data_IF_552553837874
#
_entry.id   IF_552553837874
#
_cell.length_a   1.000
_cell.length_b   1.000
_cell.length_c   1.000
_cell.angle_alpha   90.00
_cell.angle_beta   90.00
_cell.angle_gamma   90.00
#
_symmetry.space_group_name_H-M   'P 1'
#
loop_
_entity.id
_entity.type
_entity.pdbx_description
1 polymer ?
#
# COMPACT_ATOMS: atom_id res chain seq x y z
N UNK A 1 13.00 -9.35 -25.84
CA UNK A 1 12.15 -8.16 -25.40
C UNK A 1 13.58 -7.16 -25.49
N UNK A 2 13.08 -5.66 -26.50
CA UNK A 2 13.75 -4.83 -26.42
C UNK A 2 13.73 -3.82 -24.86
N UNK A 3 14.79 -2.63 -24.82
CA UNK A 3 14.82 -1.70 -23.67
C UNK A 3 14.05 -1.07 -23.37
N UNK A 4 12.80 -0.59 -24.69
CA UNK A 4 11.38 0.38 -24.52
C UNK A 4 10.48 -0.12 -23.69
N UNK A 5 10.02 -1.96 -24.56
CA UNK A 5 9.28 -2.68 -23.85
C UNK A 5 9.34 -2.76 -22.75
N UNK A 6 10.46 -3.24 -22.36
CA UNK A 6 11.16 -3.40 -20.59
C UNK A 6 10.59 -2.10 -20.19
N UNK A 7 10.86 -1.35 -19.96
CA UNK A 7 10.59 0.24 -19.40
C UNK A 7 9.29 0.33 -19.64
N UNK A 8 8.62 -0.02 -20.65
CA UNK A 8 6.80 0.36 -20.38
C UNK A 8 6.21 -0.98 -19.75
N UNK A 9 6.40 -2.28 -19.68
CA UNK A 9 5.87 -2.94 -18.71
C UNK A 9 6.19 -2.59 -17.02
N UNK A 10 7.53 -2.14 -17.49
CA UNK A 10 7.78 -1.25 -15.41
C UNK A 10 6.79 -0.03 -15.75
N UNK A 11 7.04 0.57 -16.15
CA UNK A 11 5.62 1.84 -15.86
C UNK A 11 4.23 0.98 -15.83
N UNK A 12 3.83 0.10 -16.60
CA UNK A 12 2.39 -0.53 -16.24
C UNK A 12 2.17 -0.37 -14.86
N UNK A 13 2.63 -1.59 -14.85
CA UNK A 13 3.48 -2.62 -13.68
C UNK A 13 3.35 -1.68 -12.45
N UNK A 14 3.99 -1.02 -12.12
CA UNK A 14 4.65 0.10 -11.08
C UNK A 14 3.94 1.64 -10.87
N UNK A 15 3.87 2.22 -11.99
CA UNK A 15 3.10 3.54 -11.94
C UNK A 15 1.79 3.14 -12.79
N UNK A 16 1.06 2.89 -13.32
CA UNK A 16 0.06 3.51 -13.80
C UNK A 16 -1.12 2.35 -13.18
N UNK A 17 -0.49 0.53 -12.80
CA UNK A 17 -1.79 0.00 -11.88
C UNK A 17 -1.90 0.78 -10.54
N UNK A 18 -0.84 0.68 -9.78
CA UNK A 18 -1.47 1.29 -8.78
C UNK A 18 -2.21 2.82 -8.73
N UNK A 19 -1.67 3.77 -9.56
CA UNK A 19 -2.39 5.24 -10.13
C UNK A 19 -3.55 5.16 -9.91
N UNK A 20 -3.87 4.09 -11.26
CA UNK A 20 -5.45 3.98 -11.68
C UNK A 20 -6.22 3.38 -10.42
N UNK A 21 -5.49 2.20 -10.07
CA UNK A 21 -6.34 1.74 -8.44
C UNK A 21 -6.44 2.48 -7.55
N UNK A 22 -5.67 3.42 -7.15
CA UNK A 22 -5.72 3.98 -6.12
C UNK A 22 -6.47 5.86 -6.50
N UNK A 23 -6.92 5.85 -8.00
CA UNK A 23 -7.63 7.04 -8.27
C UNK A 23 -9.15 6.71 -8.03
N UNK A 24 -9.81 5.23 -8.23
CA UNK A 24 -10.78 4.94 -8.25
C UNK A 24 -10.83 3.34 -8.02
N UNK A 25 -10.50 3.62 -6.80
CA UNK A 25 -10.79 1.61 -6.38
C UNK A 25 -11.74 0.91 -6.41
N UNK A 26 -12.92 1.24 -6.59
CA UNK A 26 -14.44 0.99 -6.66
C UNK A 26 -14.53 0.29 -8.24
N UNK A 27 -14.15 1.95 -9.05
CA UNK A 27 -14.49 1.41 -10.17
C UNK A 27 -13.77 0.39 -10.72
N UNK A 28 -12.37 0.80 -10.63
CA UNK A 28 -11.44 -0.55 -11.15
C UNK A 28 -11.79 -1.44 -10.50
N UNK A 29 -12.15 -2.44 -9.45
CA UNK A 29 -12.47 -4.03 -9.36
C UNK A 29 -12.85 -3.94 -9.60
N UNK A 30 -14.79 -2.94 -10.18
CA UNK A 30 -15.36 -3.61 -11.13
C UNK A 30 -15.25 -3.97 -12.38
N UNK A 31 -14.40 -3.32 -13.21
CA UNK A 31 -13.65 -3.51 -14.74
C UNK A 31 -13.01 -4.12 -14.79
N UNK A 32 -12.13 -4.54 -13.34
CA UNK A 32 -11.15 -5.74 -13.77
C UNK A 32 -12.01 -7.19 -13.55
N UNK A 33 -13.06 -6.97 -12.50
CA UNK A 33 -14.02 -8.06 -12.54
C UNK A 33 -15.24 -8.43 -13.58
N UNK A 34 -14.95 -7.72 -14.95
CA UNK A 34 -15.93 -7.43 -16.26
C UNK A 34 -14.94 -7.70 -17.15
N UNK A 35 -13.97 -7.08 -17.25
CA UNK A 35 -12.98 -7.19 -18.62
C UNK A 35 -12.06 -7.83 -17.92
N UNK A 36 -11.33 -8.83 -16.90
CA UNK A 36 -10.74 -9.19 -16.55
C UNK A 36 -9.23 -8.38 -16.99
N UNK A 37 -8.20 -9.67 -17.47
CA UNK A 37 -7.24 -9.03 -18.12
C UNK A 37 -7.16 -7.72 -19.18
N UNK A 38 -8.00 -7.70 -20.02
CA UNK A 38 -8.20 -7.13 -21.02
C UNK A 38 -7.81 -5.18 -20.27
N UNK A 39 -8.68 -4.66 -19.22
CA UNK A 39 -8.56 -3.70 -18.59
C UNK A 39 -6.93 -3.23 -18.12
N UNK A 40 -6.14 -4.31 -18.85
CA UNK A 40 -4.44 -4.26 -18.34
C UNK A 40 -3.43 -4.16 -20.02
N UNK A 41 -3.85 -5.06 -20.44
CA UNK A 41 -3.88 -4.42 -21.63
C UNK A 41 -4.29 -2.94 -22.47
N UNK A 42 -5.55 -2.39 -22.06
CA UNK A 42 -5.92 -0.99 -22.40
C UNK A 42 -4.86 -0.10 -21.84
N UNK A 43 -4.30 -0.26 -20.94
CA UNK A 43 -3.09 0.75 -20.15
C UNK A 43 -2.26 0.23 -21.27
N UNK A 44 -1.49 -0.64 -21.84
CA UNK A 44 -0.88 -0.65 -22.85
C UNK A 44 -0.97 -0.22 -24.30
N UNK A 45 -2.25 -0.08 -24.90
CA UNK A 45 -2.61 0.30 -25.48
C UNK A 45 -2.33 2.02 -25.48
N UNK A 46 -2.90 2.29 -24.36
CA UNK A 46 -3.05 4.04 -23.83
C UNK A 46 -1.96 4.51 -23.83
N UNK A 47 -0.51 3.90 -23.74
CA UNK A 47 0.45 4.31 -23.61
C UNK A 47 0.91 5.19 -24.96
N UNK A 48 0.38 3.86 -26.18
CA UNK A 48 0.89 3.79 -27.30
C UNK A 48 -0.30 4.73 -28.30
N UNK A 49 -1.33 4.96 -28.25
CA UNK A 49 -2.51 5.49 -28.62
C UNK A 49 -2.07 6.29 -30.26
N UNK A 50 -0.62 7.31 -29.57
CA UNK A 50 -0.32 7.96 -30.92
C UNK A 50 0.66 6.91 -31.99
N UNK A 51 1.29 5.80 -31.87
CA UNK A 51 2.55 5.32 -32.36
C UNK A 51 1.76 3.80 -33.09
N UNK A 52 1.49 4.21 -34.73
CA UNK A 52 0.41 3.07 -35.23
C UNK A 52 1.36 2.23 -35.23
N UNK A 53 2.69 1.94 -35.22
CA UNK A 53 3.18 0.93 -35.57
C UNK A 53 3.84 0.26 -34.10
N UNK A 54 3.09 0.12 -32.73
CA UNK A 54 3.14 0.58 -31.71
C UNK A 54 2.68 -1.21 -31.62
N UNK A 55 3.08 -2.65 -31.28
CA UNK A 55 2.51 -3.63 -30.80
C UNK A 55 2.73 -3.87 -29.37
N UNK A 56 1.96 -4.43 -28.37
CA UNK A 56 1.44 -4.86 -27.28
C UNK A 56 2.25 -6.25 -27.49
N UNK A 57 3.24 -6.24 -26.31
CA UNK A 57 3.92 -7.13 -25.66
C UNK A 57 3.36 -8.41 -25.47
N UNK A 58 2.06 -8.13 -24.82
CA UNK A 58 1.49 -9.74 -24.61
C UNK A 58 -0.53 -9.50 -24.93
N UNK A 59 -1.33 -10.67 -24.88
CA UNK A 59 -2.19 -10.91 -25.38
C UNK A 59 -3.16 -11.25 -23.85
N UNK A 60 -4.50 -10.94 -24.27
CA UNK A 60 -5.37 -11.57 -23.29
C UNK A 60 -4.88 -12.99 -22.55
N UNK A 61 -4.44 -13.62 -23.34
CA UNK A 61 -3.81 -15.36 -22.87
C UNK A 61 -2.98 -15.47 -21.97
N UNK A 62 -1.94 -14.11 -22.01
CA UNK A 62 -0.30 -13.99 -20.94
C UNK A 62 -0.88 -13.87 -20.16
N UNK A 63 -2.39 -13.82 -19.70
CA UNK A 63 -2.85 -13.39 -18.25
C UNK A 63 -3.49 -14.36 -17.49
N UNK A 64 -3.46 -14.79 -15.99
CA UNK A 64 -4.37 -15.17 -15.28
C UNK A 64 -5.04 -13.76 -14.02
N UNK A 65 -6.38 -13.99 -13.97
CA UNK A 65 -6.88 -13.75 -12.87
C UNK A 65 -7.91 -14.45 -12.17
N UNK A 66 -7.02 -14.29 -10.99
CA UNK A 66 -7.61 -15.20 -9.73
C UNK A 66 -8.54 -14.11 -9.10
N UNK A 67 -10.03 -14.53 -8.35
CA UNK A 67 -10.53 -13.85 -6.80
C UNK A 67 -11.00 -14.40 -5.93
N UNK A 68 -10.27 -13.83 -4.77
CA UNK A 68 -9.79 -14.63 -3.31
C UNK A 68 -11.16 -13.73 -2.82
N UNK A 69 -11.94 -14.51 -2.33
CA UNK A 69 -12.81 -13.40 -0.77
C UNK A 69 -12.10 -14.10 0.81
N UNK A 70 -12.07 -12.69 1.05
CA UNK A 70 -11.57 -13.19 2.61
C UNK A 70 -12.53 -12.47 3.59
N UNK A 71 -12.08 -13.00 4.90
CA UNK A 71 -12.58 -12.73 6.09
C UNK A 71 -14.37 -12.20 5.97
N UNK A 72 -15.12 -13.60 5.21
CA UNK A 72 -16.70 -13.46 4.99
C UNK A 72 -17.19 -12.49 3.97
N UNK A 73 -16.03 -12.64 2.87
CA UNK A 73 -15.98 -11.71 1.99
C UNK A 73 -15.65 -10.36 1.74
N UNK A 74 -15.87 -10.04 3.09
CA UNK A 74 -15.64 -8.21 3.48
C UNK A 74 -14.24 -7.33 2.53
N UNK A 75 -13.20 -8.70 2.89
CA UNK A 75 -12.07 -8.30 1.95
C UNK A 75 -12.05 -8.86 0.64
N UNK A 76 -11.90 -8.69 -0.23
CA UNK A 76 -11.54 -8.93 -2.03
C UNK A 76 -9.86 -8.82 -2.23
N UNK A 77 -9.52 -10.04 -2.69
CA UNK A 77 -8.20 -10.09 -3.63
C UNK A 77 -7.91 -10.07 -4.46
N UNK A 78 -7.91 -9.28 -6.01
CA UNK A 78 -7.57 -10.21 -6.92
C UNK A 78 -5.94 -10.31 -6.77
N UNK A 79 -5.57 -11.42 -7.26
CA UNK A 79 -4.26 -12.19 -7.80
C UNK A 79 -4.56 -12.15 -9.77
N UNK A 80 -3.39 -10.93 -10.42
CA UNK A 80 -3.44 -11.35 -11.81
C UNK A 80 -2.32 -11.46 -12.10
N UNK A 81 -1.99 -12.87 -12.28
CA UNK A 81 -0.82 -13.61 -12.45
C UNK A 81 -0.38 -12.84 -13.97
N UNK A 82 0.62 -12.21 -14.21
CA UNK A 82 1.72 -11.80 -15.67
C UNK A 82 2.39 -12.81 -15.59
N UNK A 83 3.00 -12.64 -17.10
CA UNK A 83 4.36 -13.49 -18.00
C UNK A 83 5.54 -13.35 -17.11
N UNK A 84 6.00 -14.77 -16.82
CA UNK A 84 7.08 -14.68 -16.16
C UNK A 84 8.02 -13.46 -16.50
N UNK A 85 8.79 -12.59 -15.72
CA UNK A 85 9.34 -11.76 -15.89
C UNK A 85 10.89 -12.34 -16.29
N UNK A 86 11.48 -11.34 -17.04
CA UNK A 86 12.87 -11.30 -17.92
C UNK A 86 14.01 -10.74 -17.45
N UNK A 87 13.08 -9.90 -16.77
CA UNK A 87 14.27 -8.54 -16.35
C UNK A 87 13.69 -8.18 -14.81
N UNK A 88 14.62 -7.84 -14.03
CA UNK A 88 14.11 -6.76 -12.28
C UNK A 88 14.33 -5.64 -12.94
N UNK A 89 12.65 -5.03 -12.20
CA UNK A 89 11.79 -5.36 -10.77
C UNK A 89 10.89 -5.96 -11.59
N UNK A 90 10.77 -6.56 -12.52
CA UNK A 90 9.52 -6.34 -13.55
C UNK A 90 8.19 -7.67 -12.61
N UNK A 91 7.00 -7.71 -12.96
CA UNK A 91 6.71 -8.81 -12.02
C UNK A 91 6.14 -9.85 -12.78
N UNK A 92 5.69 -11.09 -11.75
CA UNK A 92 5.22 -12.51 -11.72
C UNK A 92 3.66 -12.07 -11.18
N UNK A 93 3.18 -11.47 -10.88
CA UNK A 93 1.96 -11.02 -10.64
C UNK A 93 2.10 -9.66 -9.11
N UNK A 94 0.59 -9.74 -9.40
CA UNK A 94 0.21 -8.36 -8.73
C UNK A 94 -1.41 -8.63 -7.87
N UNK A 95 -1.11 -7.90 -6.67
CA UNK A 95 -2.20 -7.87 -5.90
C UNK A 95 -3.23 -6.92 -5.72
N UNK A 96 -4.35 -6.87 -6.09
CA UNK A 96 -5.17 -5.87 -5.85
C UNK A 96 -6.25 -6.03 -4.43
N UNK A 97 -5.93 -5.51 -2.95
CA UNK A 97 -5.98 -5.74 -2.42
C UNK A 97 -7.69 -4.79 -2.08
N UNK A 98 -8.64 -5.34 -1.34
CA UNK A 98 -9.35 -4.15 -1.61
C UNK A 98 -10.64 -4.84 -0.14
N UNK A 99 -10.78 -3.59 0.61
CA UNK A 99 -11.77 -3.39 1.75
C UNK A 99 -13.22 -2.81 1.12
N UNK A 100 -13.94 -2.39 0.27
CA UNK A 100 -14.85 -1.17 -0.01
C UNK A 100 -16.07 -0.82 0.54
N UNK A 101 -15.86 -1.82 2.40
CA UNK A 101 -17.00 -0.99 3.08
C UNK A 101 -16.15 0.08 3.67
N UNK A 102 -14.91 -0.33 4.41
CA UNK A 102 -13.47 0.56 5.12
C UNK A 102 -13.04 1.48 3.79
N UNK A 103 -12.94 1.68 2.93
CA UNK A 103 -12.27 2.30 2.11
C UNK A 103 -10.75 2.11 2.10
N UNK A 104 -10.42 0.59 2.44
CA UNK A 104 -8.83 0.33 2.47
C UNK A 104 -8.61 -0.24 1.45
N UNK A 105 -7.46 -0.29 0.82
CA UNK A 105 -7.38 -0.64 -0.35
C UNK A 105 -5.56 -0.89 -0.50
N UNK A 106 -4.75 -1.69 -0.87
CA UNK A 106 -3.21 -1.62 -0.92
C UNK A 106 -3.17 -2.55 -2.63
N UNK A 107 -2.26 -2.11 -2.84
CA UNK A 107 -1.37 -2.43 -4.34
C UNK A 107 -0.40 -3.36 -3.92
N UNK A 108 0.13 -4.62 -4.16
CA UNK A 108 1.27 -5.30 -3.74
C UNK A 108 1.43 -6.25 -5.05
N UNK A 109 2.74 -6.59 -5.08
CA UNK A 109 3.82 -6.62 -6.28
C UNK A 109 4.46 -8.21 -5.83
N UNK A 110 4.31 -9.15 -6.80
CA UNK A 110 5.98 -10.18 -6.77
C UNK A 110 6.92 -10.02 -7.61
N UNK A 111 7.60 -9.45 -7.50
CA UNK A 111 8.56 -8.53 -8.30
C UNK A 111 10.02 -9.43 -8.50
N UNK A 112 10.59 -9.78 -9.45
CA UNK A 112 11.70 -10.63 -9.81
C UNK A 112 12.85 -9.32 -9.41
N UNK A 113 14.09 -10.34 -8.19
CA UNK A 113 14.92 -9.60 -7.93
C UNK A 113 16.19 -9.87 -8.89
N UNK A 114 17.64 -9.31 -8.46
CA UNK A 114 18.68 -9.43 -8.83
C UNK A 114 19.19 -11.05 -9.09
N UNK A 115 18.83 -11.44 -7.92
CA UNK A 115 19.43 -12.92 -7.17
C UNK A 115 18.73 -13.79 -8.05
N UNK A 116 17.74 -13.62 -8.52
CA UNK A 116 16.60 -14.56 -9.55
C UNK A 116 15.44 -14.87 -8.51
N UNK A 117 15.22 -14.81 -7.27
CA UNK A 117 14.17 -15.00 -6.63
C UNK A 117 13.00 -13.60 -6.54
N UNK A 118 11.97 -13.95 -5.71
CA UNK A 118 11.04 -12.78 -6.09
C UNK A 118 10.45 -11.94 -5.02
N UNK A 119 10.39 -10.79 -4.91
CA UNK A 119 10.11 -9.90 -3.46
C UNK A 119 9.19 -9.56 -3.38
N UNK A 120 8.22 -9.68 -2.11
CA UNK A 120 6.97 -9.40 -1.58
C UNK A 120 6.92 -8.00 -1.69
N UNK A 121 6.26 -7.25 -2.67
CA UNK A 121 6.69 -5.57 -2.52
C UNK A 121 4.97 -4.90 -2.62
N UNK A 122 5.03 -3.88 -2.17
CA UNK A 122 3.83 -3.01 -1.57
C UNK A 122 3.85 -1.28 -2.03
N UNK A 123 3.24 -0.61 -3.17
CA UNK A 123 3.15 0.04 -4.09
C UNK A 123 2.02 1.23 -2.81
N UNK A 124 2.20 2.58 -2.22
CA UNK A 124 1.37 3.34 -1.20
C UNK A 124 0.80 3.96 -2.74
N UNK A 125 -0.57 4.57 -2.13
CA UNK A 125 -0.92 6.14 -2.71
C UNK A 125 -0.19 7.52 -3.01
N UNK A 126 0.68 7.43 -2.28
CA UNK A 126 1.95 8.23 -3.07
C UNK A 126 3.10 7.87 -2.88
N UNK A 127 2.91 6.95 -4.03
CA UNK A 127 4.28 6.05 -4.78
C UNK A 127 5.39 5.54 -4.43
N UNK A 128 5.02 5.55 -3.07
CA UNK A 128 6.36 4.61 -2.06
C UNK A 128 6.56 3.44 -1.88
N UNK A 129 7.63 2.68 -2.20
CA UNK A 129 8.03 1.26 -2.66
C UNK A 129 8.45 1.09 -1.40
N UNK A 130 7.24 0.09 -0.81
CA UNK A 130 7.76 -1.08 0.37
C UNK A 130 8.11 -2.76 -0.08
N UNK A 131 9.39 -2.84 0.90
CA UNK A 131 9.58 -4.45 0.14
C UNK A 131 8.87 -5.01 1.53
N UNK A 132 8.89 -6.08 1.50
CA UNK A 132 8.37 -6.90 2.94
C UNK A 132 9.13 -8.36 2.52
N UNK A 133 9.66 -8.19 4.39
CA UNK A 133 10.52 -9.47 3.63
C UNK A 133 9.52 -10.89 4.06
N UNK A 134 9.41 -11.85 3.23
CA UNK A 134 8.74 -13.22 3.34
C UNK A 134 9.46 -14.05 2.69
N UNK A 135 9.00 -15.37 3.35
CA UNK A 135 9.83 -16.25 2.98
C UNK A 135 9.26 -17.59 1.85
N UNK A 136 8.15 -16.70 1.61
CA UNK A 136 7.34 -17.45 0.36
C UNK A 136 8.25 -17.46 -1.04
N UNK A 137 7.87 -18.85 -1.76
CA UNK A 137 8.82 -19.28 -3.00
C UNK A 137 7.90 -19.31 -3.74
N UNK A 138 6.33 -19.86 -3.85
CA UNK A 138 5.00 -20.21 -4.73
C UNK A 138 4.06 -18.57 -4.88
N UNK A 139 3.51 -18.72 -5.64
CA UNK A 139 2.18 -17.62 -5.44
C UNK A 139 1.15 -17.95 -4.39
N UNK A 140 0.82 -19.45 -4.56
CA UNK A 140 -0.05 -19.79 -3.25
C UNK A 140 0.68 -19.12 -1.71
N UNK A 141 2.06 -19.43 -1.33
CA UNK A 141 2.57 -18.62 0.18
C UNK A 141 2.17 -17.44 -0.09
N UNK A 142 2.61 -16.73 -1.19
CA UNK A 142 2.71 -15.06 -1.29
C UNK A 142 1.11 -14.61 -1.06
N UNK A 143 0.01 -15.36 -1.89
CA UNK A 143 -1.47 -15.17 -1.58
C UNK A 143 -1.53 -15.12 0.01
N UNK A 144 -1.12 -16.06 0.61
CA UNK A 144 -1.44 -16.15 2.60
C UNK A 144 -0.52 -14.86 3.29
N UNK A 145 0.57 -14.48 2.64
CA UNK A 145 1.23 -13.47 3.43
C UNK A 145 0.43 -12.28 2.59
N UNK A 146 0.03 -11.99 1.46
CA UNK A 146 -0.44 -10.66 1.30
C UNK A 146 -1.75 -10.63 2.08
N UNK A 147 -2.64 -11.67 2.66
CA UNK A 147 -4.22 -12.32 3.27
C UNK A 147 -3.28 -11.34 4.86
N UNK A 148 -2.38 -12.00 5.25
CA UNK A 148 -1.69 -11.42 6.74
C UNK A 148 -1.07 -9.73 6.35
N UNK A 149 -0.79 -9.61 5.26
CA UNK A 149 -0.68 -7.96 5.56
C UNK A 149 -1.31 -7.13 5.55
N UNK A 150 -2.29 -7.63 4.40
CA UNK A 150 -3.40 -7.02 4.65
C UNK A 150 -4.44 -6.73 5.94
N UNK A 151 -4.42 -7.56 6.73
CA UNK A 151 -5.28 -7.85 7.51
C UNK A 151 -4.44 -7.01 8.83
N UNK A 152 -3.10 -6.93 8.51
CA UNK A 152 -2.57 -6.25 9.93
C UNK A 152 -3.27 -4.84 9.24
N UNK A 153 -2.93 -4.62 8.07
CA UNK A 153 -3.35 -2.70 8.01
C UNK A 153 -5.08 -2.49 8.72
N UNK A 154 -5.41 -3.30 9.27
CA UNK A 154 -6.76 -3.16 9.86
C UNK A 154 -6.59 -2.75 11.11
N UNK A 155 -5.54 -3.88 11.78
CA UNK A 155 -5.35 -3.41 12.88
C UNK A 155 -4.39 -2.36 13.69
N UNK A 156 -3.83 -1.75 12.57
CA UNK A 156 -2.68 -0.73 12.72
C UNK A 156 -3.51 0.88 12.35
N UNK A 157 -4.74 0.63 11.51
CA UNK A 157 -5.56 1.80 12.05
C UNK A 157 -6.82 1.45 13.36
N UNK A 158 -6.91 0.74 13.49
CA UNK A 158 -7.52 0.65 14.99
C UNK A 158 -6.43 1.10 15.85
N UNK A 159 -5.24 0.74 16.35
CA UNK A 159 -4.31 1.46 17.18
C UNK A 159 -3.86 2.83 16.62
N UNK A 160 -4.31 3.13 15.70
CA UNK A 160 -3.94 4.99 15.35
C UNK A 160 -5.05 5.68 15.84
N UNK A 161 -6.67 4.88 15.62
CA UNK A 161 -7.35 6.14 16.30
C UNK A 161 -7.14 5.99 17.63
N UNK A 162 -7.02 4.89 18.70
CA UNK A 162 -6.25 4.86 20.35
C UNK A 162 -5.27 5.92 20.26
N UNK A 163 -3.90 5.63 19.36
CA UNK A 163 -3.04 6.60 19.97
C UNK A 163 -2.75 7.70 19.30
N UNK A 164 -3.93 8.21 18.68
CA UNK A 164 -4.91 10.01 18.29
C UNK A 164 -5.35 10.07 19.78
N UNK A 165 -6.09 9.28 19.89
CA UNK A 165 -6.98 9.56 21.42
C UNK A 165 -6.08 9.55 22.37
N UNK A 166 -5.18 8.98 22.43
CA UNK A 166 -4.25 9.11 23.82
C UNK A 166 -3.14 10.63 23.53
N UNK A 167 -2.90 10.80 22.60
CA UNK A 167 -2.16 12.42 22.15
C UNK A 167 -3.46 13.11 22.36
N UNK A 168 -4.64 13.38 22.13
CA UNK A 168 -5.38 14.47 22.36
C UNK A 168 -5.45 14.45 24.07
N UNK A 169 -5.51 13.63 24.71
CA UNK A 169 -5.76 13.45 25.81
C UNK A 169 -4.28 13.96 26.74
N UNK A 170 -4.00 13.95 26.57
CA UNK A 170 -2.21 14.62 27.24
C UNK A 170 -2.29 16.00 26.88
N UNK A 171 -2.83 16.34 25.47
CA UNK A 171 -2.76 18.22 25.19
C UNK A 171 -3.80 18.30 26.30
N UNK A 172 -4.77 18.07 26.78
CA UNK A 172 -6.32 18.62 27.46
C UNK A 172 -5.48 18.44 29.22
N UNK A 173 -4.62 18.00 29.35
CA UNK A 173 -4.42 17.90 30.71
C UNK A 173 -4.20 19.38 31.20
N UNK A 174 -4.75 20.32 32.52
CA UNK A 174 -4.14 21.26 32.61
C UNK A 174 -2.43 21.59 33.12
N UNK A 175 -1.93 22.26 32.24
CA UNK A 175 -0.87 22.65 32.93
C UNK A 175 -0.88 23.35 34.24
N UNK A 176 0.03 22.08 34.99
CA UNK A 176 0.37 22.61 36.79
C UNK A 176 1.27 23.56 36.56
N UNK A 177 0.91 24.78 35.88
CA UNK A 177 1.12 26.04 36.82
C UNK A 177 1.38 25.70 38.21
N UNK A 178 2.80 25.58 38.35
CA UNK A 178 3.33 25.68 39.97
C UNK A 178 3.25 27.43 40.51
N UNK A 179 2.36 27.90 41.42
CA UNK A 179 1.91 28.96 42.08
C UNK A 179 3.15 28.01 43.24
N UNK A 180 4.53 29.01 42.99
CA UNK A 180 5.24 29.12 44.29
C UNK A 180 4.90 30.22 45.12
N UNK A 181 3.99 29.77 45.93
CA UNK A 181 3.79 31.17 47.22
C UNK A 181 5.44 32.27 47.60
N UNK A 182 5.11 33.38 46.45
CA UNK A 182 6.28 33.97 47.38
C UNK A 182 5.78 34.70 48.92
N UNK A 183 7.03 33.70 49.86
CA UNK A 183 6.46 34.19 50.92
C UNK A 183 7.20 35.61 51.53
N UNK A 184 7.22 36.79 51.34
CA UNK A 184 7.77 38.40 51.88
C UNK A 184 7.77 37.97 53.28
N UNK A 185 9.16 37.32 54.00
CA UNK A 185 8.85 37.74 55.25
C UNK A 185 9.28 39.59 55.44
N UNK A 186 8.64 39.69 55.86
CA UNK A 186 8.68 41.19 56.53
C UNK A 186 9.16 41.02 57.46
N UNK A 187 10.84 41.31 57.67
CA UNK A 187 11.28 41.36 59.24
C UNK A 187 11.43 42.66 59.73
N UNK A 188 10.66 42.59 60.92
CA UNK A 188 10.66 44.58 61.85
C UNK A 188 10.52 43.48 63.15
N UNK A 189 11.94 43.98 63.66
CA UNK A 189 12.08 44.23 65.39
C UNK A 189 11.81 43.72 66.58
N UNK A 190 12.74 42.86 67.36
CA UNK A 190 12.53 43.67 68.91
C UNK A 190 14.00 43.85 69.20
N UNK A 191 14.35 45.26 69.53
CA UNK A 191 15.39 45.64 70.36
C UNK A 191 14.71 45.20 71.99
N UNK A 192 15.67 44.62 72.65
CA UNK A 192 15.94 45.36 73.74
C UNK A 192 17.00 44.77 74.81
N UNK A 193 17.85 45.17 75.37
CA UNK A 193 18.88 44.75 76.54
C UNK A 193 20.10 44.13 76.23
N UNK A 194 21.73 44.29 76.57
CA UNK A 194 22.28 45.42 77.41
C UNK A 194 23.55 46.21 76.55
#
# INVERSE_FOLDING_TARGET
MNEDTIRDIYYVEHKWNPHFFYLSPKSFCQDLEKNGPDLYLDLFHAMYQEESDYICPYTENDFSLRKELCNNGTTIIYQLITPSPVLSPLTRCVYFCCQLDKQQYFYYTSELAHTGDYLLCGWTKDEAHLIFHSDASTLEEELEEVKKLFKEVELYDRCSDRLQSLCKRKSSLPSRRKDASRRTYLGRRNTLYN
#
